data_IF_027360246010
#
_entry.id   IF_027360246010
#
_cell.length_a   1.000
_cell.length_b   1.000
_cell.length_c   1.000
_cell.angle_alpha   90.00
_cell.angle_beta   90.00
_cell.angle_gamma   90.00
#
_symmetry.space_group_name_H-M   'P 1'
#
loop_
_entity.id
_entity.type
_entity.pdbx_description
1 polymer ?
#
# COMPACT_ATOMS: atom_id res chain seq x y z
N UNK A 1 -9.73 22.81 -2.66
CA UNK A 1 -9.31 23.04 -4.19
C UNK A 1 -8.36 24.36 -3.81
N UNK A 2 -7.32 24.62 -4.35
CA UNK A 2 -6.98 26.07 -5.10
C UNK A 2 -6.97 26.23 -6.14
N UNK A 3 -7.65 27.61 -7.02
CA UNK A 3 -7.73 27.73 -8.23
C UNK A 3 -6.59 26.75 -9.06
N UNK A 4 -5.74 27.02 -8.62
CA UNK A 4 -4.34 26.56 -9.76
C UNK A 4 -4.45 25.13 -9.72
N UNK A 5 -5.20 24.28 -8.60
CA UNK A 5 -5.18 22.77 -9.06
C UNK A 5 -6.53 22.65 -9.53
N UNK A 6 -7.61 23.24 -9.53
CA UNK A 6 -8.70 23.41 -10.04
C UNK A 6 -8.65 23.77 -11.90
N UNK A 7 -8.00 24.28 -12.52
CA UNK A 7 -7.37 24.78 -13.74
C UNK A 7 -6.67 23.24 -14.23
N UNK A 8 -5.99 22.68 -13.39
CA UNK A 8 -5.23 21.37 -14.23
C UNK A 8 -5.82 20.18 -14.09
N UNK A 9 -7.06 20.04 -12.90
CA UNK A 9 -8.28 19.51 -13.47
C UNK A 9 -9.12 19.61 -14.58
N UNK A 10 -9.62 20.62 -14.98
CA UNK A 10 -9.89 21.18 -15.84
C UNK A 10 -9.28 20.17 -17.53
N UNK A 11 -8.35 20.77 -17.21
CA UNK A 11 -6.96 20.58 -18.61
C UNK A 11 -7.30 19.09 -18.38
N UNK A 12 -6.88 18.39 -17.40
CA UNK A 12 -6.77 17.06 -17.71
C UNK A 12 -8.29 16.38 -18.08
N UNK A 13 -9.34 17.01 -18.21
CA UNK A 13 -10.61 16.44 -17.48
C UNK A 13 -10.80 16.71 -19.73
N UNK A 14 -10.54 17.39 -20.12
CA UNK A 14 -10.31 17.96 -21.43
C UNK A 14 -9.70 16.92 -22.77
N UNK A 15 -8.71 16.21 -21.83
CA UNK A 15 -8.22 15.07 -22.96
C UNK A 15 -8.89 14.28 -23.11
N UNK A 16 -8.10 13.82 -24.22
CA UNK A 16 -8.74 12.27 -25.01
C UNK A 16 -8.90 10.92 -23.21
N UNK A 17 -9.73 10.10 -23.98
CA UNK A 17 -10.17 9.32 -22.51
C UNK A 17 -8.44 7.98 -22.59
N UNK A 18 -7.96 8.12 -23.81
CA UNK A 18 -6.53 7.05 -23.72
C UNK A 18 -5.63 7.87 -23.23
N UNK A 19 -5.44 9.49 -22.91
CA UNK A 19 -4.74 10.05 -22.77
C UNK A 19 -4.57 10.87 -21.54
N UNK A 20 -6.02 10.63 -20.79
CA UNK A 20 -6.43 10.68 -19.40
C UNK A 20 -5.88 9.42 -18.75
N UNK A 21 -6.24 8.54 -19.18
CA UNK A 21 -5.83 6.64 -18.55
C UNK A 21 -4.27 7.01 -18.56
N UNK A 22 -2.95 7.38 -19.59
CA UNK A 22 -2.08 7.37 -19.50
C UNK A 22 -1.49 8.70 -17.95
N UNK A 23 -2.36 9.84 -18.30
CA UNK A 23 -2.11 10.59 -17.27
C UNK A 23 -2.58 10.73 -15.71
N UNK A 24 -3.50 9.71 -15.78
CA UNK A 24 -3.34 9.07 -14.36
C UNK A 24 -2.68 7.75 -13.96
N UNK A 25 -1.88 6.75 -14.88
CA UNK A 25 -0.88 5.88 -14.40
C UNK A 25 0.28 6.55 -13.61
N UNK A 26 0.59 8.00 -14.88
CA UNK A 26 2.17 8.61 -14.33
C UNK A 26 1.68 8.92 -12.98
N UNK A 27 0.18 9.84 -12.36
CA UNK A 27 0.19 10.51 -11.10
C UNK A 27 0.35 9.27 -10.55
N UNK A 28 -0.38 8.33 -10.51
CA UNK A 28 -0.41 7.06 -9.08
C UNK A 28 1.17 6.61 -9.07
N UNK A 29 1.94 6.81 -10.17
CA UNK A 29 3.50 6.28 -10.14
C UNK A 29 4.14 7.01 -8.93
N UNK A 30 3.47 8.68 -9.51
CA UNK A 30 4.38 9.51 -8.30
C UNK A 30 4.08 9.31 -7.14
N UNK A 31 2.87 8.92 -6.91
CA UNK A 31 2.29 8.89 -5.13
C UNK A 31 3.13 7.61 -4.62
N UNK A 32 3.61 6.81 -5.57
CA UNK A 32 4.56 5.26 -5.11
C UNK A 32 5.37 5.26 -4.67
N UNK A 33 5.69 6.63 -4.95
CA UNK A 33 7.80 7.03 -4.51
C UNK A 33 7.38 7.59 -3.39
N UNK A 34 6.82 7.28 -2.26
CA UNK A 34 6.70 7.83 -1.17
C UNK A 34 6.31 6.56 -0.11
N UNK A 35 6.85 5.76 -0.66
CA UNK A 35 7.18 4.57 0.52
C UNK A 35 7.71 4.98 1.65
N UNK A 36 7.14 5.49 2.61
CA UNK A 36 7.21 5.69 3.32
C UNK A 36 8.30 4.99 5.03
N UNK A 37 9.80 4.77 3.92
CA UNK A 37 10.87 4.09 4.50
C UNK A 37 10.49 3.60 6.03
N UNK A 38 9.72 4.59 6.94
CA UNK A 38 9.66 3.95 7.97
C UNK A 38 8.48 2.94 8.74
N UNK A 39 7.28 3.18 7.39
CA UNK A 39 6.25 1.64 7.69
C UNK A 39 7.18 0.39 7.29
N UNK A 40 7.80 0.40 6.11
CA UNK A 40 8.46 -0.36 5.42
C UNK A 40 9.70 -0.99 6.98
N UNK A 41 10.22 0.04 7.11
CA UNK A 41 11.12 -0.66 8.30
C UNK A 41 10.28 -1.27 9.44
N UNK A 42 8.82 -0.73 10.44
CA UNK A 42 8.46 -1.19 10.99
C UNK A 42 7.98 -2.43 10.77
N UNK A 43 7.42 -2.80 9.38
CA UNK A 43 7.20 -4.08 9.23
C UNK A 43 7.87 -5.69 9.80
N UNK A 44 9.47 -4.93 8.83
CA UNK A 44 10.62 -5.47 9.18
C UNK A 44 11.17 -5.71 10.68
N UNK A 45 10.96 -4.82 11.52
CA UNK A 45 10.96 -4.94 12.92
C UNK A 45 10.29 -5.74 13.26
N UNK A 46 8.72 -5.91 13.21
CA UNK A 46 7.32 -6.49 13.61
C UNK A 46 7.75 -7.93 13.30
N UNK A 47 7.87 -8.48 11.97
CA UNK A 47 8.51 -9.51 11.35
C UNK A 47 9.31 -10.21 12.48
N UNK A 48 10.96 -9.37 12.41
CA UNK A 48 11.51 -10.12 13.31
C UNK A 48 11.49 -10.64 15.03
N UNK A 49 10.41 -9.42 15.44
CA UNK A 49 10.03 -9.00 16.82
C UNK A 49 8.85 -10.84 16.64
N UNK A 50 8.77 -11.47 15.80
CA UNK A 50 7.60 -12.63 15.79
C UNK A 50 8.26 -13.55 15.37
N UNK A 51 9.13 -13.63 14.78
CA UNK A 51 9.87 -14.74 14.63
C UNK A 51 11.24 -14.87 16.03
N UNK A 52 11.21 -14.29 16.85
CA UNK A 52 11.97 -13.69 17.88
C UNK A 52 11.01 -15.05 19.45
N UNK A 53 9.98 -14.58 19.05
CA UNK A 53 9.27 -14.98 20.12
C UNK A 53 8.56 -16.47 19.61
N UNK A 54 8.15 -16.35 18.38
CA UNK A 54 8.22 -17.94 17.76
C UNK A 54 9.26 -19.44 18.36
N UNK A 55 10.29 -18.41 18.15
CA UNK A 55 11.93 -18.96 18.34
C UNK A 55 11.70 -19.76 20.19
N UNK A 56 11.63 -18.50 20.69
CA UNK A 56 11.85 -18.11 22.42
C UNK A 56 10.16 -19.24 22.64
N UNK A 57 9.42 -20.03 21.75
CA UNK A 57 8.33 -20.31 22.45
C UNK A 57 7.07 -19.34 22.64
N UNK A 58 7.48 -18.14 23.18
CA UNK A 58 6.31 -17.28 23.57
C UNK A 58 5.20 -17.32 22.77
N UNK A 59 5.44 -17.49 21.53
CA UNK A 59 4.01 -17.04 20.79
C UNK A 59 4.10 -18.41 20.37
N UNK A 60 2.25 -18.93 20.14
CA UNK A 60 2.14 -20.41 19.30
C UNK A 60 1.62 -19.88 17.88
N UNK A 61 2.36 -20.61 16.74
CA UNK A 61 2.05 -20.46 15.22
C UNK A 61 0.84 -21.52 14.99
N UNK A 62 -0.14 -20.68 14.21
CA UNK A 62 -1.49 -21.34 13.48
C UNK A 62 -0.97 -22.32 12.33
N UNK A 63 -1.36 -23.34 12.01
CA UNK A 63 -1.15 -24.01 10.79
C UNK A 63 -2.03 -22.88 9.14
N UNK A 64 -0.99 -23.07 8.24
CA UNK A 64 -1.34 -22.11 7.48
C UNK A 64 -2.79 -22.80 6.77
N UNK A 65 -3.25 -23.49 6.43
CA UNK A 65 -5.06 -24.26 6.34
C UNK A 65 -6.19 -23.28 7.10
N UNK A 66 -5.61 -23.39 8.72
CA UNK A 66 -6.37 -22.43 9.44
C UNK A 66 -6.23 -20.92 9.57
N UNK A 67 -5.06 -20.73 9.51
CA UNK A 67 -4.74 -19.01 8.83
C UNK A 67 -5.57 -18.58 7.73
N UNK A 68 -5.57 -19.06 6.53
CA UNK A 68 -5.94 -18.74 5.31
C UNK A 68 -7.62 -18.58 5.59
N UNK A 69 -8.30 -19.48 6.41
CA UNK A 69 -10.10 -19.60 7.09
C UNK A 69 -9.92 -18.26 7.12
N UNK A 70 -9.44 -17.65 8.44
CA UNK A 70 -9.21 -16.89 8.93
C UNK A 70 -9.24 -15.74 8.42
N UNK A 71 -8.20 -15.82 7.52
CA UNK A 71 -8.36 -14.46 6.39
C UNK A 71 -8.95 -13.96 5.29
N UNK A 72 -9.67 -15.07 4.97
CA UNK A 72 -10.63 -14.96 3.87
C UNK A 72 -12.38 -15.11 4.49
N UNK A 73 -11.97 -14.60 6.29
CA UNK A 73 -13.72 -14.30 6.63
C UNK A 73 -13.59 -13.20 7.17
N UNK A 74 -12.23 -12.12 7.01
CA UNK A 74 -11.84 -10.41 7.72
C UNK A 74 -12.84 -9.68 6.13
#
# INVERSE_FOLDING_TARGET
MNAHVDHILDDALGLPPDQRSALIVVLLDSLEGSQDDSITDAWRQEVRARQAALRAGTSQALCWTEARVRLSSL
#
